data_IF_421047366951
#
_entry.id   IF_421047366951
#
_cell.length_a   1.000
_cell.length_b   1.000
_cell.length_c   1.000
_cell.angle_alpha   90.00
_cell.angle_beta   90.00
_cell.angle_gamma   90.00
#
_symmetry.space_group_name_H-M   'P 1'
#
loop_
_entity.id
_entity.type
_entity.pdbx_description
1 polymer ?
#
# COMPACT_ATOMS: atom_id res chain seq x y z
N UNK A 1 -16.78 -25.84 -2.93
CA UNK A 1 -17.24 -24.53 -2.10
C UNK A 1 -16.33 -23.67 -1.65
N UNK A 2 -16.50 -22.02 -2.58
CA UNK A 2 -16.19 -21.38 -3.14
C UNK A 2 -15.02 -20.65 -1.12
N UNK A 3 -13.55 -20.60 -1.47
CA UNK A 3 -13.07 -20.16 -0.42
C UNK A 3 -14.04 -18.57 0.47
N UNK A 4 -13.96 -17.72 -0.49
CA UNK A 4 -15.00 -16.42 0.18
C UNK A 4 -16.16 -17.22 0.82
N UNK A 5 -16.59 -18.19 0.46
CA UNK A 5 -18.00 -17.83 1.80
C UNK A 5 -17.52 -19.36 2.89
N UNK A 6 -16.51 -19.96 2.48
CA UNK A 6 -15.78 -21.20 3.51
C UNK A 6 -15.41 -20.02 4.54
N UNK A 7 -14.57 -19.19 4.62
CA UNK A 7 -14.22 -18.23 5.37
C UNK A 7 -14.26 -17.26 5.58
N UNK A 8 -15.35 -16.72 4.64
CA UNK A 8 -16.31 -15.48 5.34
C UNK A 8 -15.98 -14.25 4.36
N UNK A 9 -14.37 -14.90 4.04
CA UNK A 9 -13.65 -13.38 3.34
C UNK A 9 -14.21 -11.73 2.23
N UNK A 10 -13.83 -10.90 2.72
CA UNK A 10 -14.67 -9.70 2.26
C UNK A 10 -13.86 -8.91 1.32
N UNK A 11 -12.20 -9.24 1.20
CA UNK A 11 -11.47 -8.55 0.38
C UNK A 11 -10.69 -9.49 -0.15
N UNK A 12 -9.53 -9.39 -0.91
CA UNK A 12 -8.35 -9.67 -1.57
C UNK A 12 -7.28 -8.89 -1.89
N UNK A 13 -6.33 -9.10 -1.62
CA UNK A 13 -5.36 -8.27 -1.60
C UNK A 13 -4.49 -8.75 -2.71
N UNK A 14 -4.18 -8.10 -3.70
CA UNK A 14 -3.47 -8.37 -4.86
C UNK A 14 -1.89 -7.45 -4.88
N UNK A 15 -0.92 -8.51 -5.41
CA UNK A 15 0.47 -7.67 -6.05
C UNK A 15 0.68 -8.04 -7.45
N UNK A 16 0.93 -6.74 -7.81
CA UNK A 16 1.51 -6.45 -9.24
C UNK A 16 0.65 -7.92 -10.09
N UNK A 17 -0.49 -8.32 -9.90
CA UNK A 17 -1.12 -9.32 -10.47
C UNK A 17 -1.04 -9.75 -12.21
N UNK A 18 -0.39 -10.18 -13.15
CA UNK A 18 -0.23 -9.98 -14.63
C UNK A 18 -0.31 -8.81 -15.62
N UNK A 19 -1.29 -8.90 -16.65
CA UNK A 19 -1.21 -7.65 -17.37
C UNK A 19 -2.68 -7.54 -17.06
N UNK A 20 -2.93 -6.15 -17.86
CA UNK A 20 -4.05 -5.62 -17.38
C UNK A 20 -5.49 -6.40 -17.92
N UNK A 21 -5.58 -7.23 -18.48
CA UNK A 21 -6.91 -8.14 -18.96
C UNK A 21 -6.89 -9.40 -17.18
N UNK A 22 -5.98 -9.77 -16.97
CA UNK A 22 -5.91 -10.68 -15.50
C UNK A 22 -6.28 -9.91 -14.61
N UNK A 23 -6.03 -8.74 -14.41
CA UNK A 23 -6.86 -7.84 -13.33
C UNK A 23 -8.23 -7.30 -13.46
N UNK A 24 -8.47 -6.98 -14.63
CA UNK A 24 -9.69 -7.05 -15.12
C UNK A 24 -10.78 -8.06 -14.59
N UNK A 25 -10.43 -9.40 -14.73
CA UNK A 25 -11.05 -11.36 -14.85
C UNK A 25 -10.90 -11.15 -13.28
N UNK A 26 -9.83 -10.32 -12.53
CA UNK A 26 -10.09 -10.63 -10.94
C UNK A 26 -10.78 -9.77 -10.72
N UNK A 27 -11.15 -8.38 -10.93
CA UNK A 27 -12.21 -7.57 -10.50
C UNK A 27 -13.89 -8.00 -11.26
N UNK A 28 -13.63 -8.60 -12.29
CA UNK A 28 -14.98 -9.43 -12.41
C UNK A 28 -15.65 -10.45 -11.31
N UNK A 29 -14.56 -11.23 -10.95
CA UNK A 29 -14.68 -12.59 -10.43
C UNK A 29 -15.11 -11.94 -8.47
N UNK A 30 -14.15 -11.04 -8.38
CA UNK A 30 -14.19 -10.02 -7.39
C UNK A 30 -16.06 -9.85 -6.87
N UNK A 31 -16.28 -9.24 -8.02
CA UNK A 31 -18.12 -8.73 -7.89
C UNK A 31 -18.54 -9.45 -7.71
N UNK A 32 -18.56 -10.56 -8.72
CA UNK A 32 -19.43 -11.98 -8.74
C UNK A 32 -19.86 -12.39 -7.23
N UNK A 33 -18.32 -12.47 -6.24
CA UNK A 33 -18.27 -13.06 -5.14
C UNK A 33 -18.64 -11.99 -4.26
N UNK A 34 -18.65 -10.67 -3.99
CA UNK A 34 -19.17 -9.55 -3.26
C UNK A 34 -17.58 -9.32 -2.65
N UNK A 35 -16.74 -9.46 -3.51
CA UNK A 35 -15.08 -9.05 -2.72
C UNK A 35 -15.08 -7.77 -3.20
N UNK A 36 -13.88 -7.03 -1.92
CA UNK A 36 -13.41 -5.46 -2.43
C UNK A 36 -11.87 -5.91 -2.70
N UNK A 37 -11.34 -6.37 -4.06
CA UNK A 37 -9.87 -6.31 -4.27
C UNK A 37 -9.40 -5.07 -3.99
N UNK A 38 -7.88 -5.50 -2.88
CA UNK A 38 -7.38 -4.16 -2.42
C UNK A 38 -5.43 -4.02 -3.71
N UNK A 39 -5.23 -2.87 -4.13
CA UNK A 39 -4.41 -2.87 -4.46
C UNK A 39 -2.89 -2.53 -3.56
N UNK A 40 -1.41 -2.90 -4.03
CA UNK A 40 -0.61 -2.14 -3.13
C UNK A 40 0.43 -0.98 -3.85
N UNK A 41 -0.18 -0.50 -4.59
CA UNK A 41 0.47 0.40 -5.55
C UNK A 41 2.11 0.36 -6.29
N UNK A 42 2.81 -0.49 -5.73
CA UNK A 42 4.12 -1.27 -6.50
C UNK A 42 4.72 -0.51 -7.55
N UNK A 43 5.21 1.03 -6.70
CA UNK A 43 6.11 1.63 -6.89
C UNK A 43 6.00 2.00 -8.65
N UNK A 44 4.61 1.96 -8.91
CA UNK A 44 4.20 1.57 -10.35
C UNK A 44 3.21 2.66 -10.85
N UNK A 45 3.58 4.06 -11.21
CA UNK A 45 2.21 5.12 -11.99
C UNK A 45 1.70 4.45 -13.13
N UNK A 46 1.82 3.53 -13.63
CA UNK A 46 1.40 2.96 -14.69
C UNK A 46 0.40 2.40 -14.34
N UNK A 47 0.53 1.31 -13.18
CA UNK A 47 -0.28 0.27 -13.01
C UNK A 47 -1.28 0.94 -12.00
N UNK A 48 -1.12 1.90 -11.25
CA UNK A 48 -1.83 2.44 -10.50
C UNK A 48 -3.29 3.64 -11.40
N UNK A 49 -2.60 4.18 -11.85
CA UNK A 49 -3.59 4.81 -12.95
C UNK A 49 -4.57 3.67 -13.82
N UNK A 50 -3.92 2.67 -14.00
CA UNK A 50 -4.53 1.96 -14.79
C UNK A 50 -6.09 1.00 -14.10
N UNK A 51 -5.72 0.98 -12.57
CA UNK A 51 -6.26 0.03 -11.73
C UNK A 51 -7.32 1.48 -10.72
N UNK A 52 -6.65 2.89 -10.99
CA UNK A 52 -7.64 3.98 -10.96
C UNK A 52 -8.83 3.82 -11.98
N UNK A 53 -9.05 3.94 -12.98
CA UNK A 53 -9.61 3.69 -14.22
C UNK A 53 -10.62 2.18 -14.40
N UNK A 54 -9.84 1.48 -14.07
CA UNK A 54 -10.48 0.14 -14.02
C UNK A 54 -11.87 -0.37 -12.84
N UNK A 55 -11.19 1.12 -11.84
CA UNK A 55 -12.51 0.82 -10.86
C UNK A 55 -12.16 0.21 -9.79
N UNK A 56 -11.03 -0.17 -9.52
CA UNK A 56 -10.31 -0.90 -7.76
C UNK A 56 -10.93 0.03 -6.89
N UNK A 57 -11.56 -1.19 -6.07
CA UNK A 57 -11.85 -0.33 -4.50
C UNK A 57 -11.07 0.43 -4.13
N UNK A 58 -9.94 -0.37 -3.88
CA UNK A 58 -8.61 0.51 -2.92
C UNK A 58 -7.49 0.47 -3.59
N UNK A 59 -6.52 1.51 -3.46
CA UNK A 59 -5.22 1.16 -3.48
C UNK A 59 -4.46 1.75 -1.98
N UNK A 60 -3.14 1.12 -1.79
CA UNK A 60 -2.38 0.77 -0.83
C UNK A 60 -1.16 1.77 -0.98
N UNK A 61 -0.66 2.34 -0.66
CA UNK A 61 1.31 3.26 -0.80
C UNK A 61 0.77 4.59 -1.59
N UNK A 62 1.56 5.17 -1.39
CA UNK A 62 1.37 6.90 -2.06
C UNK A 62 2.22 6.27 -3.52
N UNK A 63 1.12 7.58 -4.21
CA UNK A 63 2.08 7.91 -5.57
C UNK A 63 3.30 8.22 -5.74
N UNK A 64 4.26 7.04 -6.20
CA UNK A 64 5.20 7.15 -6.38
C UNK A 64 6.42 8.32 -7.06
N UNK A 65 5.51 9.34 -7.72
CA UNK A 65 5.57 10.75 -8.20
C UNK A 65 5.22 11.69 -7.52
N UNK A 66 6.25 13.12 -7.54
CA UNK A 66 5.87 14.37 -7.26
C UNK A 66 6.75 15.30 -7.69
N UNK A 67 6.12 16.61 -8.09
CA UNK A 67 4.46 17.08 -7.50
C UNK A 67 3.61 16.33 -8.88
N UNK A 68 2.30 16.10 -7.79
CA UNK A 68 1.03 15.32 -8.51
C UNK A 68 0.30 16.61 -9.24
N UNK A 69 0.20 16.24 -10.18
CA UNK A 69 -0.51 17.23 -11.32
C UNK A 69 -2.12 17.04 -11.25
N UNK A 70 -2.61 17.75 -11.56
CA UNK A 70 -4.42 17.85 -11.73
C UNK A 70 -5.22 17.30 -12.42
N UNK A 71 -4.68 16.36 -13.42
CA UNK A 71 -4.73 14.96 -14.03
C UNK A 71 -4.76 14.09 -13.14
N UNK A 72 -4.01 13.58 -12.64
CA UNK A 72 -3.61 12.19 -11.89
C UNK A 72 -4.39 13.06 -10.38
N UNK A 73 -5.04 14.00 -9.92
CA UNK A 73 -5.81 14.41 -8.67
C UNK A 73 -7.09 13.46 -9.67
N UNK A 74 -7.34 14.60 -10.20
CA UNK A 74 -8.93 14.05 -10.97
C UNK A 74 -9.07 13.03 -11.33
N UNK A 75 -7.98 12.06 -11.89
CA UNK A 75 -8.32 10.57 -11.87
C UNK A 75 -8.47 9.75 -10.87
N UNK A 76 -7.81 10.12 -9.73
CA UNK A 76 -7.99 9.77 -8.28
C UNK A 76 -9.39 10.09 -7.57
N UNK A 77 -9.42 11.30 -7.85
CA UNK A 77 -10.79 11.86 -6.96
C UNK A 77 -12.36 11.04 -7.75
N UNK A 78 -11.97 11.00 -8.96
CA UNK A 78 -13.36 10.12 -9.64
C UNK A 78 -13.58 8.74 -9.81
N UNK A 79 -12.08 8.46 -9.21
CA UNK A 79 -12.14 6.97 -9.27
C UNK A 79 -13.19 6.28 -8.17
N UNK A 80 -13.43 7.06 -6.71
CA UNK A 80 -14.19 6.77 -5.75
C UNK A 80 -13.29 5.73 -5.15
N UNK A 81 -12.12 5.65 -5.48
CA UNK A 81 -11.19 4.19 -4.63
C UNK A 81 -11.02 4.91 -3.44
N UNK A 82 -10.79 3.96 -2.02
CA UNK A 82 -9.89 4.15 -1.26
C UNK A 82 -8.39 4.21 -1.45
N UNK A 83 -7.80 5.73 -0.84
CA UNK A 83 -6.29 5.56 -0.98
C UNK A 83 -5.70 5.58 0.34
N UNK A 84 -4.94 4.53 0.42
CA UNK A 84 -4.16 4.62 1.70
C UNK A 84 -2.10 4.72 1.31
N UNK A 85 -1.95 6.15 1.79
CA UNK A 85 -0.25 6.37 1.36
C UNK A 85 0.75 5.47 2.08
N UNK A 86 0.31 4.83 3.39
CA UNK A 86 1.32 4.55 4.02
C UNK A 86 2.57 5.32 4.43
N UNK A 87 2.49 6.38 4.23
CA UNK A 87 3.65 7.25 4.40
C UNK A 87 5.03 6.79 5.26
N UNK A 88 4.79 6.25 6.52
CA UNK A 88 5.84 5.18 7.04
C UNK A 88 6.80 5.20 6.07
N UNK A 89 6.09 3.99 5.09
CA UNK A 89 6.53 3.70 3.92
C UNK A 89 6.59 4.12 2.25
N UNK A 90 7.48 5.47 2.28
CA UNK A 90 6.87 6.20 1.28
C UNK A 90 7.50 5.65 -0.04
N UNK A 91 7.01 6.05 -1.39
CA UNK A 91 7.52 5.33 -2.61
C UNK A 91 8.07 6.84 -3.35
N UNK A 92 9.13 6.74 -4.38
CA UNK A 92 9.67 7.76 -4.69
C UNK A 92 9.82 9.09 -4.10
N UNK A 93 10.24 8.63 -2.29
CA UNK A 93 11.44 9.43 -1.65
C UNK A 93 11.83 9.06 -0.85
N UNK A 94 12.72 9.58 0.77
CA UNK A 94 13.02 8.57 1.56
C UNK A 94 11.97 8.23 2.46
N UNK A 95 11.63 7.29 3.19
CA UNK A 95 11.16 6.73 4.06
C UNK A 95 10.58 7.63 5.67
N UNK A 96 9.29 7.58 5.76
CA UNK A 96 9.37 8.29 6.93
C UNK A 96 9.63 7.72 8.46
N UNK A 97 9.91 6.56 7.93
CA UNK A 97 10.74 5.61 9.12
C UNK A 97 12.08 6.06 9.47
N UNK A 98 12.92 6.36 8.54
CA UNK A 98 14.26 6.70 8.95
C UNK A 98 14.33 7.72 9.86
N UNK A 99 13.54 8.87 9.40
CA UNK A 99 13.29 10.02 10.17
C UNK A 99 13.58 9.64 11.41
N UNK A 100 12.28 8.65 12.19
CA UNK A 100 12.28 8.39 13.54
C UNK A 100 13.45 7.90 13.77
N UNK A 101 14.07 6.71 13.11
CA UNK A 101 14.96 6.29 13.44
C UNK A 101 16.45 7.25 13.97
N UNK A 102 16.71 8.56 12.70
CA UNK A 102 17.36 9.38 13.22
C UNK A 102 17.24 10.74 14.12
N UNK A 103 15.63 10.85 14.69
CA UNK A 103 15.42 11.86 15.73
C UNK A 103 15.39 11.35 16.90
N UNK A 104 14.54 9.68 17.15
CA UNK A 104 14.16 9.15 18.00
C UNK A 104 15.42 8.31 19.50
N UNK A 105 15.01 8.21 20.46
CA UNK A 105 15.31 7.11 20.75
C UNK A 105 15.08 6.17 20.86
N UNK A 106 14.71 5.46 19.78
CA UNK A 106 14.34 3.82 19.41
C UNK A 106 14.75 2.59 19.85
N UNK A 107 16.59 2.75 20.66
CA UNK A 107 17.03 1.84 21.04
C UNK A 107 16.50 1.92 22.40
N UNK A 108 16.06 3.17 23.08
CA UNK A 108 16.08 3.42 24.67
C UNK A 108 14.16 3.01 24.43
N UNK A 109 13.44 2.76 23.85
CA UNK A 109 12.09 2.79 23.77
C UNK A 109 11.88 1.17 24.33
N UNK A 110 10.63 1.27 25.14
CA UNK A 110 10.57 0.16 25.84
C UNK A 110 9.59 -0.73 25.22
N UNK A 111 8.79 -0.52 24.49
CA UNK A 111 7.33 -0.79 23.61
C UNK A 111 8.18 -1.18 22.58
N UNK A 112 9.43 -0.78 21.86
CA UNK A 112 10.05 -1.24 20.46
C UNK A 112 10.62 -2.73 21.12
N UNK A 113 11.60 -2.52 22.10
CA UNK A 113 12.12 -3.40 22.79
C UNK A 113 11.16 -4.68 23.32
N UNK A 114 10.45 -4.52 23.72
CA UNK A 114 9.16 -5.73 23.90
C UNK A 114 8.87 -6.52 22.83
N UNK A 115 8.44 -5.57 21.13
CA UNK A 115 8.30 -6.14 19.98
C UNK A 115 8.70 -6.47 19.16
N UNK A 116 10.29 -6.01 19.10
CA UNK A 116 11.14 -6.31 18.11
C UNK A 116 12.01 -6.92 18.93
N UNK A 117 12.72 -7.76 17.94
CA UNK A 117 14.05 -8.44 18.31
C UNK A 117 15.24 -7.90 18.44
N UNK A 118 16.02 -8.13 19.37
CA UNK A 118 17.08 -6.78 19.76
C UNK A 118 18.04 -6.78 18.78
N UNK A 119 18.39 -8.02 18.00
CA UNK A 119 19.11 -7.61 16.75
C UNK A 119 18.66 -7.10 16.16
N UNK A 120 17.49 -6.82 15.45
CA UNK A 120 16.46 -5.94 14.38
C UNK A 120 16.85 -4.24 14.81
N UNK A 121 16.83 -4.34 16.02
CA UNK A 121 16.69 -2.72 16.66
C UNK A 121 18.29 -2.09 16.96
N UNK A 122 18.95 -3.25 16.97
CA UNK A 122 20.33 -2.18 17.29
C UNK A 122 20.96 -2.26 16.19
N UNK A 123 20.78 -3.05 15.06
CA UNK A 123 21.11 -2.59 13.31
C UNK A 123 20.71 -1.23 12.83
N UNK A 124 19.70 -0.89 13.32
CA UNK A 124 18.94 0.55 12.98
C UNK A 124 19.69 1.54 12.80
N UNK A 125 19.72 2.38 12.60
CA UNK A 125 20.49 3.74 12.46
C UNK A 125 20.40 4.26 13.92
N UNK A 126 21.28 5.04 14.75
CA UNK A 126 21.28 5.39 16.30
C UNK A 126 20.92 6.84 15.95
N UNK A 127 19.99 7.18 16.55
CA UNK A 127 20.07 8.85 16.64
C UNK A 127 21.67 9.65 16.28
N UNK A 128 21.59 10.52 15.31
CA UNK A 128 22.66 11.13 14.99
C UNK A 128 22.45 12.30 15.99
N UNK A 129 23.32 12.64 16.89
CA UNK A 129 24.16 13.47 17.69
C UNK A 129 24.01 15.12 17.79
#
# INVERSE_FOLDING_TARGET
>A
MQYSKYYDTKTIKMYRTGNRLHRQWILMASKEQKLMPTTEGALNIKLNINQMLDGYPGQEHNIPIYPAYKDVIEIMAKSKMAYTPTLLVTYGGPWAENYFYSTEDVQGDKKLNYFTPKSELDSRPKKEK
#
